data_IF_956025872018
#
_entry.id   IF_956025872018
#
_cell.length_a   1.000
_cell.length_b   1.000
_cell.length_c   1.000
_cell.angle_alpha   90.00
_cell.angle_beta   90.00
_cell.angle_gamma   90.00
#
_symmetry.space_group_name_H-M   'P 1'
#
loop_
_entity.id
_entity.type
_entity.pdbx_description
1 polymer ?
#
# COMPACT_ATOMS: atom_id res chain seq x y z
N UNK A 1 13.60 18.72 10.16
CA UNK A 1 13.75 18.16 8.88
C UNK A 1 12.52 18.79 8.47
N UNK A 2 12.61 19.43 7.32
CA UNK A 2 11.61 20.07 6.42
C UNK A 2 11.22 19.33 5.44
N UNK A 3 9.89 18.87 5.53
CA UNK A 3 8.81 18.12 4.89
C UNK A 3 9.11 18.66 3.23
N UNK A 4 9.21 18.27 1.87
CA UNK A 4 9.43 18.87 0.63
C UNK A 4 8.30 19.81 0.22
N UNK A 5 8.55 20.94 0.18
CA UNK A 5 6.79 21.82 -0.06
C UNK A 5 6.22 21.85 -1.30
N UNK A 6 7.08 21.30 -2.14
CA UNK A 6 7.18 20.88 -3.89
C UNK A 6 7.12 19.77 -4.32
N UNK A 7 6.00 19.12 -5.50
CA UNK A 7 5.82 18.21 -5.98
C UNK A 7 7.52 17.41 -6.23
N UNK A 8 8.46 18.68 -6.76
CA UNK A 8 9.31 18.45 -7.04
C UNK A 8 10.80 17.58 -5.96
N UNK A 9 10.27 18.42 -4.73
CA UNK A 9 10.90 17.91 -3.98
C UNK A 9 10.40 16.66 -3.29
N UNK A 10 9.12 15.98 -3.28
CA UNK A 10 8.85 14.99 -3.30
C UNK A 10 9.40 13.86 -3.60
N UNK A 11 9.42 14.16 -5.18
CA UNK A 11 10.13 12.97 -5.93
C UNK A 11 11.87 12.53 -5.77
N UNK A 12 12.19 13.82 -4.95
CA UNK A 12 13.90 13.28 -4.47
C UNK A 12 13.53 12.67 -2.90
N UNK A 13 12.92 12.28 -2.26
CA UNK A 13 13.02 12.07 -1.16
C UNK A 13 12.75 10.16 -1.50
N UNK A 14 14.05 10.05 -0.64
CA UNK A 14 14.47 8.31 -1.01
C UNK A 14 13.65 7.24 0.25
N UNK A 15 13.81 5.92 -0.50
CA UNK A 15 12.79 5.07 0.61
C UNK A 15 14.03 5.30 2.35
N UNK A 16 15.17 4.74 1.92
CA UNK A 16 16.12 4.83 3.26
C UNK A 16 15.74 6.11 3.64
N UNK A 17 16.12 7.32 3.32
CA UNK A 17 15.47 8.71 4.30
C UNK A 17 14.31 8.59 5.20
N UNK A 18 12.98 7.85 4.44
CA UNK A 18 12.45 7.70 5.07
C UNK A 18 11.64 6.57 5.96
N UNK A 19 12.75 5.41 5.65
CA UNK A 19 12.74 4.27 6.80
C UNK A 19 13.50 4.50 7.50
N UNK A 20 15.00 4.87 7.26
CA UNK A 20 15.17 5.53 8.78
C UNK A 20 14.34 6.48 10.01
N UNK A 21 13.56 7.11 8.94
CA UNK A 21 13.14 7.62 10.40
C UNK A 21 11.45 7.19 11.06
N UNK A 22 11.23 6.15 10.20
CA UNK A 22 9.86 5.54 10.36
C UNK A 22 9.94 4.19 10.86
N UNK A 23 11.08 3.69 10.32
CA UNK A 23 11.10 1.96 10.89
C UNK A 23 10.55 1.40 11.97
N UNK A 24 11.14 2.08 13.08
CA UNK A 24 10.50 2.42 14.17
C UNK A 24 9.01 2.40 14.95
N UNK A 25 8.01 2.87 13.85
CA UNK A 25 6.99 3.40 14.61
C UNK A 25 6.11 1.89 14.24
N UNK A 26 4.75 1.82 14.49
CA UNK A 26 3.36 0.99 14.46
C UNK A 26 2.89 1.34 13.34
N UNK A 27 3.36 2.15 12.56
CA UNK A 27 2.57 2.45 11.53
C UNK A 27 2.67 1.46 10.33
N UNK A 28 2.07 1.05 8.96
CA UNK A 28 2.11 0.81 8.00
C UNK A 28 2.12 0.92 7.05
N UNK A 29 1.72 1.69 7.07
CA UNK A 29 2.04 3.14 6.57
C UNK A 29 2.46 4.66 6.46
N UNK A 30 3.45 5.33 5.71
CA UNK A 30 3.38 6.59 5.71
C UNK A 30 3.11 7.07 4.43
N UNK A 31 2.11 8.19 4.63
CA UNK A 31 1.96 9.11 3.31
C UNK A 31 2.16 10.45 3.44
N UNK A 32 3.14 10.91 2.50
CA UNK A 32 3.30 12.52 1.96
C UNK A 32 2.54 12.78 0.82
N UNK A 33 2.06 14.04 1.44
CA UNK A 33 1.46 15.38 0.93
C UNK A 33 1.71 16.19 0.48
N UNK A 34 2.12 16.79 -1.13
CA UNK A 34 2.27 18.36 -0.76
C UNK A 34 1.57 19.26 -1.84
N UNK A 35 0.81 20.01 -1.52
CA UNK A 35 0.12 21.12 -2.33
C UNK A 35 1.18 22.44 -2.72
N UNK A 36 1.52 22.49 -3.58
CA UNK A 36 1.73 23.87 -4.34
C UNK A 36 0.41 24.60 -5.03
N UNK A 37 0.98 25.59 -5.33
CA UNK A 37 0.12 26.75 -6.39
C UNK A 37 1.12 26.97 -7.54
N UNK A 38 0.91 26.95 -8.62
CA UNK A 38 1.33 28.29 -9.86
C UNK A 38 0.18 28.23 -10.56
N UNK A 39 0.51 29.54 -10.26
CA UNK A 39 -0.88 30.57 -11.78
C UNK A 39 -1.87 30.39 -10.69
N UNK A 40 -2.87 30.22 -11.22
CA UNK A 40 -4.63 29.53 -10.99
C UNK A 40 -4.90 28.12 -10.83
N UNK A 41 -3.43 27.02 -10.65
CA UNK A 41 -3.78 26.01 -10.12
C UNK A 41 -3.15 25.50 -9.00
N UNK A 42 -3.58 24.63 -8.65
CA UNK A 42 -2.91 23.74 -7.70
C UNK A 42 -2.71 22.32 -7.88
N UNK A 43 -1.17 21.59 -7.45
CA UNK A 43 -0.50 20.40 -7.65
C UNK A 43 -1.00 20.50 -6.65
N UNK A 44 -1.42 18.71 -6.68
CA UNK A 44 -1.71 18.02 -5.71
C UNK A 44 -0.95 16.79 -5.77
N UNK A 45 0.07 16.43 -5.05
CA UNK A 45 1.80 15.54 -5.00
C UNK A 45 1.85 14.47 -3.71
N UNK A 46 1.44 13.60 -4.54
CA UNK A 46 1.01 12.14 -3.11
C UNK A 46 2.87 10.76 -3.41
N UNK A 47 3.36 10.79 -2.42
CA UNK A 47 3.85 9.63 -2.16
C UNK A 47 3.76 8.50 -0.84
N UNK A 48 4.15 7.27 -1.18
CA UNK A 48 3.61 6.54 -0.17
C UNK A 48 4.79 5.64 0.42
N UNK A 49 5.36 5.52 1.25
CA UNK A 49 6.26 4.39 2.14
C UNK A 49 5.34 3.41 2.75
N UNK A 50 5.20 2.07 2.11
CA UNK A 50 5.13 0.82 2.60
C UNK A 50 5.85 0.03 3.33
N UNK A 51 5.29 0.31 4.85
CA UNK A 51 6.27 -0.03 5.93
C UNK A 51 6.73 -1.37 5.84
N UNK A 52 5.64 -2.41 5.64
CA UNK A 52 5.66 -3.55 5.40
C UNK A 52 6.68 -4.30 4.37
N UNK A 53 6.48 -3.85 3.35
CA UNK A 53 7.22 -3.99 1.80
C UNK A 53 8.50 -2.96 1.96
N UNK A 54 9.12 -2.21 2.65
CA UNK A 54 9.83 -1.07 2.60
C UNK A 54 9.54 -0.53 1.13
N UNK A 55 8.76 -0.61 0.62
CA UNK A 55 8.91 -0.37 -0.91
C UNK A 55 8.30 1.37 -1.14
N UNK A 56 9.23 2.13 -1.41
CA UNK A 56 8.48 3.78 -1.63
C UNK A 56 8.01 4.24 -3.21
N UNK A 57 6.64 3.89 -3.10
CA UNK A 57 5.79 3.71 -4.06
C UNK A 57 6.21 5.27 -5.04
N UNK A 58 6.16 5.20 -6.60
CA UNK A 58 6.58 6.25 -7.27
C UNK A 58 5.49 7.66 -7.06
N UNK A 59 5.47 9.06 -7.01
CA UNK A 59 4.87 9.73 -6.77
C UNK A 59 3.60 9.71 -7.15
N UNK A 60 2.49 10.20 -7.21
CA UNK A 60 1.39 10.55 -8.27
C UNK A 60 0.80 11.98 -8.04
N UNK A 61 0.40 12.38 -9.30
CA UNK A 61 -0.42 14.09 -9.08
C UNK A 61 -1.28 14.35 -9.51
N UNK A 62 -2.13 15.02 -9.17
CA UNK A 62 -3.01 15.93 -9.20
C UNK A 62 -3.16 17.20 -9.55
N UNK A 63 -4.05 17.82 -10.75
CA UNK A 63 -4.03 19.23 -10.64
C UNK A 63 -5.60 19.02 -10.27
N UNK A 64 -5.93 20.83 -9.28
CA UNK A 64 -6.73 21.14 -9.17
C UNK A 64 -6.97 22.95 -9.14
N UNK A 65 -8.19 23.62 -9.84
CA UNK A 65 -8.52 24.66 -9.82
C UNK A 65 -8.40 25.55 -9.08
N UNK A 66 -9.76 24.97 -7.98
CA UNK A 66 -10.70 25.30 -7.35
C UNK A 66 -9.70 24.98 -5.77
N UNK A 67 -9.73 26.03 -5.21
CA UNK A 67 -9.67 26.08 -3.64
C UNK A 67 -10.31 24.94 -2.65
N UNK A 68 -11.42 25.17 -3.20
CA UNK A 68 -12.13 24.79 -2.06
C UNK A 68 -12.39 23.15 -2.56
N UNK A 69 -11.93 22.90 -4.12
CA UNK A 69 -11.59 21.44 -4.08
C UNK A 69 -10.35 20.56 -4.09
N UNK A 70 -9.46 21.37 -2.88
CA UNK A 70 -8.09 20.88 -2.65
C UNK A 70 -8.57 19.65 -1.64
N UNK A 71 -9.31 19.64 -0.33
CA UNK A 71 -9.17 18.72 0.79
C UNK A 71 -10.17 17.23 -0.35
N UNK A 72 -10.77 17.65 -1.33
CA UNK A 72 -11.52 16.46 -1.89
C UNK A 72 -9.98 15.67 -3.02
N UNK A 73 -9.31 16.65 -3.76
CA UNK A 73 -8.79 16.26 -4.44
C UNK A 73 -7.03 15.32 -3.62
N UNK A 74 -7.07 15.85 -2.51
CA UNK A 74 -6.00 15.62 -1.55
C UNK A 74 -6.78 14.04 -0.95
N UNK A 75 -8.22 13.83 -0.67
CA UNK A 75 -8.39 12.53 -0.44
C UNK A 75 -8.41 11.19 -1.36
N UNK A 76 -9.28 12.02 -2.22
CA UNK A 76 -9.02 11.25 -3.83
C UNK A 76 -7.67 10.47 -4.50
N UNK A 77 -6.39 11.44 -4.09
CA UNK A 77 -5.29 11.16 -4.07
C UNK A 77 -4.57 9.92 -3.11
N UNK A 78 -5.20 10.21 -1.75
CA UNK A 78 -4.57 9.04 -0.79
C UNK A 78 -5.33 7.74 -0.69
N UNK A 79 -6.48 8.25 -1.11
CA UNK A 79 -7.54 6.48 -1.78
C UNK A 79 -6.58 6.14 -2.52
N UNK A 80 -6.40 6.49 -3.78
CA UNK A 80 -5.10 6.12 -4.83
C UNK A 80 -4.07 5.36 -4.36
N UNK A 81 -3.73 6.17 -4.49
CA UNK A 81 -2.53 5.07 -3.10
C UNK A 81 -1.83 4.77 -2.59
N UNK A 82 -3.46 4.23 -1.65
CA UNK A 82 -3.39 3.18 -0.33
C UNK A 82 -3.60 1.73 -1.19
N UNK A 83 -3.02 0.73 -0.69
CA UNK A 83 -3.10 -0.29 -1.39
C UNK A 83 -2.99 -1.34 0.03
N UNK A 84 -4.41 -2.22 0.33
CA UNK A 84 -4.44 -2.77 1.40
C UNK A 84 -3.42 -3.63 1.46
N UNK A 85 -2.70 -4.33 2.87
CA UNK A 85 -2.22 -5.03 3.10
C UNK A 85 -2.20 -5.88 4.06
N UNK A 86 -2.92 -7.64 3.81
CA UNK A 86 -3.53 -8.74 3.97
C UNK A 86 -2.21 -9.78 4.78
N UNK A 87 -2.42 -10.24 5.23
CA UNK A 87 -2.27 -11.46 6.19
C UNK A 87 -2.63 -12.86 5.05
N UNK A 88 -1.79 -13.60 4.74
CA UNK A 88 -2.19 -15.00 3.67
C UNK A 88 -1.71 -16.17 4.17
N UNK A 89 -2.80 -16.99 4.40
CA UNK A 89 -2.81 -18.32 5.17
C UNK A 89 -2.79 -19.45 3.96
N UNK A 90 -1.83 -20.15 3.71
CA UNK A 90 -1.76 -21.22 2.50
C UNK A 90 -2.40 -22.39 2.74
N UNK A 91 -3.99 -22.07 2.69
CA UNK A 91 -4.51 -23.55 2.83
C UNK A 91 -5.06 -24.14 2.11
N UNK A 92 -4.37 -24.92 0.75
CA UNK A 92 -4.00 -25.98 -0.12
C UNK A 92 -3.14 -25.61 -1.14
N UNK A 93 -3.10 -26.51 -1.91
CA UNK A 93 -2.61 -26.63 -2.93
C UNK A 93 -3.13 -25.78 -4.42
N UNK A 94 -3.81 -24.72 -4.53
CA UNK A 94 -3.63 -23.68 -5.83
C UNK A 94 -4.87 -22.46 -5.10
N UNK A 95 -4.66 -22.66 -3.62
CA UNK A 95 -5.92 -21.69 -2.68
C UNK A 95 -4.82 -20.83 -2.13
N UNK A 96 -5.32 -19.78 -1.35
CA UNK A 96 -4.72 -18.82 -0.28
C UNK A 96 -6.02 -18.36 0.45
N UNK A 97 -6.53 -18.34 1.63
CA UNK A 97 -7.20 -17.89 2.63
C UNK A 97 -6.48 -16.20 3.28
N UNK A 98 -6.64 -14.93 2.98
CA UNK A 98 -6.20 -13.94 3.09
C UNK A 98 -7.34 -12.84 4.26
N UNK A 99 -6.59 -12.59 5.20
CA UNK A 99 -7.48 -11.95 6.06
C UNK A 99 -7.27 -10.50 6.20
N UNK A 100 -8.10 -9.66 6.01
CA UNK A 100 -7.90 -8.17 5.87
C UNK A 100 -7.75 -7.45 7.18
N UNK A 101 -6.62 -6.84 7.70
CA UNK A 101 -6.50 -6.20 9.08
C UNK A 101 -7.33 -4.95 8.83
N UNK A 102 -8.36 -5.08 10.08
CA UNK A 102 -9.23 -3.97 10.49
C UNK A 102 -10.36 -4.37 9.27
N UNK A 103 -10.51 -5.59 8.47
CA UNK A 103 -11.79 -5.36 7.29
C UNK A 103 -13.11 -5.74 8.41
N UNK A 104 -13.10 -6.24 9.74
CA UNK A 104 -14.29 -6.04 10.54
C UNK A 104 -15.14 -4.85 11.09
N UNK A 105 -14.43 -3.41 10.70
CA UNK A 105 -15.03 -2.63 10.61
C UNK A 105 -15.36 -2.18 9.73
N UNK A 106 -17.26 -1.97 9.45
CA UNK A 106 -17.53 -1.39 8.49
C UNK A 106 -17.10 -0.26 7.76
N UNK A 107 -17.20 -0.22 6.13
CA UNK A 107 -16.95 0.77 5.75
C UNK A 107 -18.09 1.46 5.38
N UNK A 108 -17.91 2.96 5.73
CA UNK A 108 -19.12 3.89 4.97
C UNK A 108 -19.50 3.95 3.36
N UNK A 109 -18.61 4.08 3.07
CA UNK A 109 -18.49 4.35 1.34
C UNK A 109 -18.08 3.50 1.04
N UNK A 110 -18.88 2.32 0.06
CA UNK A 110 -18.19 1.34 -0.69
C UNK A 110 -17.23 1.34 -1.50
N UNK A 111 -16.38 2.78 -2.53
CA UNK A 111 -15.63 3.44 -2.81
C UNK A 111 -14.37 2.84 -2.12
N UNK A 112 -14.70 3.05 -0.91
CA UNK A 112 -12.90 2.59 0.18
C UNK A 112 -13.10 1.23 0.54
N UNK A 113 -13.56 0.70 0.17
CA UNK A 113 -13.35 -0.80 0.31
C UNK A 113 -12.03 -1.29 -0.18
N UNK A 114 -11.52 -1.85 1.25
CA UNK A 114 -9.71 -2.33 0.67
C UNK A 114 -9.32 -3.47 0.05
N UNK A 115 -10.28 -4.46 -0.56
CA UNK A 115 -10.75 -5.46 -1.20
C UNK A 115 -11.80 -6.14 -1.19
N UNK A 116 -11.27 -5.83 -3.13
CA UNK A 116 -12.94 -6.62 -3.99
C UNK A 116 -12.79 -7.42 -4.40
N UNK A 117 -13.60 -8.73 -5.00
CA UNK A 117 -13.69 -9.55 -5.92
C UNK A 117 -12.88 -9.76 -7.36
N UNK A 118 -11.91 -10.45 -7.58
CA UNK A 118 -11.11 -9.80 -8.87
C UNK A 118 -9.79 -9.11 -8.44
N UNK A 119 -9.76 -8.73 -7.52
CA UNK A 119 -8.42 -7.47 -7.35
C UNK A 119 -7.03 -8.82 -6.95
N UNK A 120 -6.18 -8.72 -7.71
CA UNK A 120 -5.23 -8.94 -7.64
C UNK A 120 -4.32 -8.75 -6.31
N UNK A 121 -3.26 -9.25 -5.72
CA UNK A 121 -2.52 -9.17 -4.81
C UNK A 121 -0.81 -9.98 -5.02
N UNK A 122 0.36 -9.07 -4.91
CA UNK A 122 1.13 -9.25 -4.91
C UNK A 122 1.85 -9.91 -3.70
N UNK A 123 2.24 -11.25 -3.93
CA UNK A 123 2.78 -11.99 -2.10
C UNK A 123 4.01 -11.68 -1.73
N UNK A 124 4.42 -11.73 -0.52
CA UNK A 124 5.61 -11.34 0.03
C UNK A 124 5.99 -12.38 1.33
N UNK A 125 7.01 -12.59 1.34
CA UNK A 125 7.48 -13.08 2.48
C UNK A 125 8.49 -11.64 3.25
N UNK A 126 8.04 -11.77 4.57
CA UNK A 126 8.80 -10.93 5.42
C UNK A 126 9.14 -11.69 6.81
N UNK A 127 11.15 -11.50 6.32
CA UNK A 127 11.73 -12.11 7.87
C UNK A 127 11.91 -11.10 9.15
N UNK A 128 11.66 -11.97 9.56
CA UNK A 128 12.14 -11.11 11.21
C UNK A 128 13.02 -11.87 12.00
N UNK A 129 14.04 -11.16 12.45
CA UNK A 129 14.87 -11.63 13.84
C UNK A 129 14.15 -11.99 14.92
N UNK A 130 14.48 -13.43 15.19
CA UNK A 130 13.55 -13.99 16.75
C UNK A 130 14.00 -13.35 17.93
N UNK A 131 14.74 -12.27 17.98
CA UNK A 131 15.18 -11.83 19.28
C UNK A 131 14.59 -10.00 19.55
N UNK A 132 14.62 -9.41 18.10
CA UNK A 132 14.49 -8.46 17.95
C UNK A 132 12.87 -8.16 17.71
N UNK A 133 12.37 -9.04 17.31
CA UNK A 133 11.08 -8.74 16.57
C UNK A 133 11.08 -8.06 15.21
N UNK A 134 12.42 -7.29 14.28
CA UNK A 134 12.49 -6.25 13.90
C UNK A 134 12.60 -7.53 12.18
N UNK A 135 12.07 -6.58 11.26
CA UNK A 135 12.39 -6.80 10.05
C UNK A 135 13.62 -6.68 9.19
N UNK A 136 14.25 -7.82 8.99
CA UNK A 136 15.51 -8.25 8.18
C UNK A 136 15.43 -7.94 6.90
N UNK A 137 14.88 -8.73 6.14
CA UNK A 137 14.38 -8.56 5.02
C UNK A 137 12.80 -8.92 4.67
N UNK A 138 12.82 -8.40 3.63
CA UNK A 138 11.32 -8.90 2.40
C UNK A 138 11.85 -9.02 1.09
N UNK A 139 10.89 -10.23 0.71
CA UNK A 139 11.06 -10.99 -0.54
C UNK A 139 9.79 -11.30 -1.49
N UNK A 140 9.79 -10.36 -2.33
CA UNK A 140 8.99 -10.70 -3.55
C UNK A 140 8.99 -11.30 -4.36
N UNK A 141 7.46 -12.27 -4.25
CA UNK A 141 7.43 -13.39 -5.34
C UNK A 141 6.74 -12.90 -6.70
N UNK A 142 8.06 -12.62 -7.23
CA UNK A 142 7.84 -11.99 -8.80
C UNK A 142 7.13 -12.96 -10.23
N UNK A 143 6.42 -12.94 -10.88
CA UNK A 143 4.90 -13.28 -11.73
C UNK A 143 4.46 -14.53 -10.73
N UNK A 144 3.76 -13.99 -9.44
CA UNK A 144 3.15 -14.36 -8.63
C UNK A 144 2.15 -14.07 -8.21
N UNK A 145 0.41 -14.19 -8.31
CA UNK A 145 -0.69 -13.12 -7.71
C UNK A 145 -1.49 -13.86 -6.98
N UNK A 146 -2.53 -13.41 -6.46
CA UNK A 146 -2.75 -14.24 -5.51
C UNK A 146 -4.68 -13.13 -6.24
N UNK A 147 -5.89 -13.59 -6.98
CA UNK A 147 -6.64 -12.94 -7.60
C UNK A 147 -7.60 -13.40 -6.21
N UNK A 148 -8.74 -12.55 -6.10
CA UNK A 148 -9.89 -12.65 -4.72
C UNK A 148 -10.97 -13.31 -5.46
N UNK A 149 -11.31 -14.25 -5.99
CA UNK A 149 -12.38 -15.01 -5.93
C UNK A 149 -13.68 -14.71 -5.21
N UNK A 150 -13.49 -15.14 -3.87
CA UNK A 150 -14.53 -15.22 -2.85
C UNK A 150 -14.07 -13.90 -1.91
N UNK A 151 -15.27 -13.04 -1.12
CA UNK A 151 -14.79 -12.22 0.04
C UNK A 151 -15.77 -12.56 1.16
N UNK A 152 -15.40 -12.26 2.14
CA UNK A 152 -16.59 -12.10 3.56
C UNK A 152 -16.14 -10.84 3.86
N UNK A 153 -16.65 -10.39 5.39
CA UNK A 153 -16.10 -9.10 5.76
C UNK A 153 -14.82 -9.09 5.93
N UNK A 154 -14.44 -9.45 6.78
CA UNK A 154 -13.03 -9.70 7.30
C UNK A 154 -11.73 -10.74 6.18
N UNK A 155 -12.32 -11.38 5.58
CA UNK A 155 -11.24 -12.47 4.71
C UNK A 155 -11.75 -12.48 3.51
N UNK A 156 -11.02 -12.98 2.57
CA UNK A 156 -11.13 -13.38 1.38
C UNK A 156 -10.48 -14.81 1.26
N UNK A 157 -11.05 -15.45 -0.18
CA UNK A 157 -10.46 -16.84 -0.40
C UNK A 157 -9.86 -16.31 -2.11
N UNK A 158 -8.27 -16.38 -2.19
CA UNK A 158 -7.93 -16.31 -3.24
C UNK A 158 -7.62 -17.62 -3.76
N UNK A 159 -7.65 -17.04 -5.36
CA UNK A 159 -6.84 -18.44 -6.42
C UNK A 159 -5.01 -17.90 -6.76
N UNK A 160 -4.17 -18.99 -6.70
CA UNK A 160 -3.04 -18.44 -7.04
C UNK A 160 -2.34 -18.30 -8.20
N UNK A 161 -2.22 -18.06 -9.21
CA UNK A 161 -1.76 -17.75 -10.38
C UNK A 161 -0.15 -17.50 -9.99
N UNK A 162 0.40 -17.96 -11.02
CA UNK A 162 2.18 -18.26 -10.70
C UNK A 162 2.64 -18.98 -12.10
N UNK A 163 4.01 -18.03 -12.44
CA UNK A 163 4.87 -18.95 -13.17
C UNK A 163 5.56 -19.32 -13.19
N UNK A 164 5.78 -19.83 -11.59
CA UNK A 164 6.73 -20.37 -11.09
C UNK A 164 6.10 -21.70 -10.63
N UNK A 165 7.59 -22.80 -10.15
CA UNK A 165 6.87 -24.07 -9.80
C UNK A 165 6.48 -23.46 -7.96
N UNK A 166 5.50 -23.23 -7.78
CA UNK A 166 4.35 -23.13 -6.74
C UNK A 166 5.57 -22.16 -5.34
N UNK A 167 5.66 -21.05 -5.84
CA UNK A 167 7.21 -20.57 -4.45
C UNK A 167 6.49 -20.51 -3.39
N UNK A 168 5.40 -20.07 -2.79
CA UNK A 168 5.00 -19.88 -1.62
C UNK A 168 4.67 -21.24 -0.58
N UNK A 169 4.89 -22.19 -1.67
CA UNK A 169 5.20 -23.67 -0.76
C UNK A 169 7.08 -23.87 -0.54
N UNK A 170 7.95 -23.69 0.39
CA UNK A 170 9.30 -23.85 0.81
C UNK A 170 8.99 -24.99 1.55
#
# INVERSE_FOLDING_TARGET
WLLPATAVGLDRVTATEMLDRYQQSHWDRVMLVTVSRTGTRFEVAGRTLDLPTRALVLSRRRQEHDRRGLASTVARLARDMFRATVHVDLGGAKGADVTVRAGEFPVADPDSEQLRVGDQLEPFLRYRDRKTNKVVRVQLFPWTYLTVAERTRASARCELATALRNPLRG
#
